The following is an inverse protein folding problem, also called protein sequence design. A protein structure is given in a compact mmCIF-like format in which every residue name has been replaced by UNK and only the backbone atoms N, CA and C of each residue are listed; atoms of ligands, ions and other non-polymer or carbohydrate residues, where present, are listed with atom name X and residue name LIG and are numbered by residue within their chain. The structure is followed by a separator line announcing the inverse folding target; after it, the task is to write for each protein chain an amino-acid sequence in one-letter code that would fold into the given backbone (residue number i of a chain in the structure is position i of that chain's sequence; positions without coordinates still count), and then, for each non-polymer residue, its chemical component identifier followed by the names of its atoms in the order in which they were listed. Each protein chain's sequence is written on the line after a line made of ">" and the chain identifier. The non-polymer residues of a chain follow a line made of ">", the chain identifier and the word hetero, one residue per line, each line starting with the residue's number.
data_IF_498191713326
#
_entry.id   IF_498191713326
#
_cell.length_a   1.000
_cell.length_b   1.000
_cell.length_c   1.000
_cell.angle_alpha   90.00
_cell.angle_beta   90.00
_cell.angle_gamma   90.00
#
_symmetry.space_group_name_H-M   'P 1'
#
loop_
_entity.id
_entity.type
_entity.pdbx_description
1 polymer ?
#
# COMPACT_ATOMS: atom_id res chain seq x y z
N UNK A 1 16.99 21.20 -33.41
CA UNK A 1 15.96 20.44 -33.99
C UNK A 1 14.90 19.74 -33.40
N UNK A 2 13.99 19.63 -32.85
CA UNK A 2 13.78 18.39 -32.04
C UNK A 2 12.56 17.76 -33.26
N UNK A 3 12.48 16.43 -32.68
CA UNK A 3 12.09 15.33 -33.20
C UNK A 3 11.05 14.67 -32.16
N UNK A 4 9.96 15.39 -32.70
CA UNK A 4 8.56 14.69 -32.28
C UNK A 4 8.47 13.53 -32.72
N UNK A 5 7.95 12.24 -32.04
CA UNK A 5 7.59 11.04 -32.50
C UNK A 5 6.18 11.25 -32.10
N UNK A 6 5.14 11.07 -33.05
CA UNK A 6 3.41 10.51 -32.79
C UNK A 6 3.43 9.56 -33.71
N UNK A 7 3.46 8.70 -33.40
CA UNK A 7 2.61 7.00 -33.24
C UNK A 7 1.34 6.56 -32.42
N UNK A 8 0.42 6.57 -32.73
CA UNK A 8 -0.34 6.07 -33.95
C UNK A 8 -1.29 4.97 -33.60
N UNK A 9 -2.53 5.32 -33.98
CA UNK A 9 -3.98 5.16 -33.50
C UNK A 9 -4.02 3.23 -34.01
N UNK A 10 -3.87 2.28 -33.44
CA UNK A 10 -4.96 0.61 -34.39
C UNK A 10 -6.43 0.98 -32.95
N UNK A 11 -7.87 0.90 -33.53
CA UNK A 11 -8.64 0.53 -32.79
C UNK A 11 -8.50 -0.97 -34.13
N UNK A 12 -9.16 -2.42 -33.29
CA UNK A 12 -9.48 -3.32 -33.60
C UNK A 12 -10.42 -3.63 -32.73
N UNK A 13 -11.74 -3.66 -33.23
CA UNK A 13 -12.72 -4.07 -32.12
C UNK A 13 -12.87 -5.78 -32.85
N UNK A 14 -13.08 -6.22 -31.74
CA UNK A 14 -13.30 -7.78 -32.19
C UNK A 14 -14.47 -8.08 -30.52
N UNK A 15 -16.03 -7.35 -31.35
CA UNK A 15 -17.20 -8.41 -31.08
C UNK A 15 -17.06 -9.42 -29.41
N UNK A 16 -18.27 -8.30 -28.62
CA UNK A 16 -18.73 -9.12 -27.95
C UNK A 16 -18.94 -10.54 -27.47
N UNK A 17 -18.49 -10.87 -26.16
CA UNK A 17 -19.85 -11.67 -25.56
C UNK A 17 -20.00 -10.89 -24.23
N UNK A 18 -20.93 -10.65 -23.87
CA UNK A 18 -21.23 -9.95 -22.51
C UNK A 18 -22.01 -11.17 -22.23
N UNK A 19 -20.80 -11.59 -21.48
CA UNK A 19 -20.90 -12.64 -20.12
C UNK A 19 -21.13 -11.20 -19.34
N UNK A 20 -22.21 -11.04 -17.83
CA UNK A 20 -21.91 -10.18 -16.98
C UNK A 20 -20.99 -10.75 -15.76
N UNK A 21 -19.69 -10.36 -16.30
CA UNK A 21 -18.62 -11.20 -15.58
C UNK A 21 -18.65 -10.76 -13.74
N UNK A 22 -19.48 -11.29 -13.48
CA UNK A 22 -19.83 -11.20 -12.06
C UNK A 22 -19.06 -10.49 -11.11
N UNK A 23 -19.65 -9.98 -10.56
CA UNK A 23 -18.84 -8.16 -10.31
C UNK A 23 -18.46 -8.81 -8.51
N UNK A 24 -17.24 -9.10 -8.46
CA UNK A 24 -16.54 -10.15 -7.57
C UNK A 24 -16.62 -9.42 -6.39
N UNK A 25 -16.44 -7.84 -6.41
CA UNK A 25 -17.05 -7.11 -5.44
C UNK A 25 -18.22 -7.17 -4.84
N UNK A 26 -19.39 -7.21 -5.92
CA UNK A 26 -20.42 -6.96 -5.01
C UNK A 26 -21.00 -7.93 -4.39
N UNK A 27 -20.22 -9.25 -4.64
CA UNK A 27 -20.12 -10.55 -3.87
C UNK A 27 -19.70 -10.41 -2.70
N UNK A 28 -19.10 -9.58 -2.41
CA UNK A 28 -18.32 -8.95 -0.81
C UNK A 28 -19.40 -8.40 0.17
N UNK A 29 -20.62 -8.32 -0.54
CA UNK A 29 -21.88 -7.63 0.39
C UNK A 29 -22.88 -8.47 0.61
N UNK A 30 -22.83 -9.99 -0.04
CA UNK A 30 -23.61 -11.13 -0.06
C UNK A 30 -23.15 -11.16 1.62
N UNK A 31 -24.21 -11.97 2.57
CA UNK A 31 -24.11 -12.23 3.80
C UNK A 31 -23.32 -12.86 4.00
N UNK A 32 -22.37 -13.08 4.83
CA UNK A 32 -20.81 -13.79 4.67
C UNK A 32 -21.46 -15.53 5.08
N UNK A 33 -22.70 -15.67 5.02
CA UNK A 33 -22.55 -17.21 4.97
C UNK A 33 -23.49 -17.80 3.74
N UNK A 34 -23.86 -17.17 3.05
CA UNK A 34 -24.60 -17.45 2.06
C UNK A 34 -23.66 -17.52 0.67
N UNK A 35 -23.12 -18.49 -0.04
CA UNK A 35 -21.44 -18.53 -0.64
C UNK A 35 -21.64 -19.53 -1.86
N UNK A 36 -23.12 -19.90 -2.09
CA UNK A 36 -23.59 -21.21 -2.96
C UNK A 36 -24.85 -20.78 -3.50
N UNK A 37 -25.41 -21.42 -4.68
CA UNK A 37 -26.67 -21.37 -5.15
C UNK A 37 -27.56 -22.12 -4.38
N UNK A 38 -26.93 -23.45 -3.91
CA UNK A 38 -27.91 -24.30 -3.13
C UNK A 38 -27.70 -23.40 -1.30
N UNK A 39 -27.05 -22.74 -0.95
CA UNK A 39 -27.87 -21.52 0.39
C UNK A 39 -28.73 -20.47 0.14
N UNK A 40 -28.62 -20.05 -1.21
CA UNK A 40 -29.96 -18.99 -1.49
C UNK A 40 -30.98 -19.68 -1.92
N UNK A 41 -31.08 -21.50 -2.85
CA UNK A 41 -32.27 -22.00 -2.60
C UNK A 41 -32.98 -22.18 -0.99
N UNK A 42 -31.64 -22.57 -0.25
CA UNK A 42 -32.15 -22.97 0.94
C UNK A 42 -32.72 -21.61 2.00
N UNK A 43 -32.34 -20.33 2.04
CA UNK A 43 -32.89 -19.33 1.80
C UNK A 43 -34.50 -18.87 1.50
N UNK A 44 -34.35 -18.81 0.27
CA UNK A 44 -35.62 -18.66 -0.23
C UNK A 44 -36.83 -19.90 0.19
N UNK A 45 -36.22 -21.10 0.27
CA UNK A 45 -36.84 -22.02 0.93
C UNK A 45 -37.66 -21.96 2.19
N UNK A 46 -37.21 -21.38 3.02
CA UNK A 46 -37.16 -20.94 4.50
C UNK A 46 -38.11 -19.93 4.88
N UNK A 47 -38.03 -18.87 3.45
CA UNK A 47 -38.60 -17.73 3.47
C UNK A 47 -40.28 -18.21 2.94
N UNK A 48 -40.68 -19.14 2.79
CA UNK A 48 -42.02 -19.35 2.32
C UNK A 48 -43.06 -19.09 2.94
N UNK A 49 -44.37 -18.32 2.26
CA UNK A 49 -45.51 -17.68 3.25
C UNK A 49 -45.92 -16.53 2.16
N UNK A 50 -46.79 -15.84 3.13
CA UNK A 50 -47.28 -14.08 3.06
C UNK A 50 -46.08 -13.19 2.68
N UNK A 51 -45.71 -12.61 1.38
CA UNK A 51 -45.21 -11.43 1.63
C UNK A 51 -45.43 -10.39 1.51
N UNK A 52 -44.98 -9.20 1.33
CA UNK A 52 -45.51 -8.14 0.45
C UNK A 52 -44.88 -7.42 -0.59
N UNK A 53 -43.52 -8.34 -1.08
CA UNK A 53 -43.07 -8.34 -2.54
C UNK A 53 -43.53 -9.25 -3.58
N UNK A 54 -43.51 -8.24 -4.35
CA UNK A 54 -43.73 -9.04 -6.12
C UNK A 54 -42.77 -10.19 -6.41
N UNK A 55 -42.70 -10.76 -7.04
CA UNK A 55 -42.26 -11.87 -8.03
C UNK A 55 -40.68 -11.54 -8.36
N UNK A 56 -41.09 -10.61 -9.25
CA UNK A 56 -39.15 -10.05 -9.55
C UNK A 56 -38.52 -9.46 -8.21
N UNK A 57 -38.98 -8.78 -7.16
CA UNK A 57 -38.45 -8.06 -6.26
C UNK A 57 -38.52 -9.23 -5.09
N UNK A 58 -38.76 -10.93 -4.74
CA UNK A 58 -38.55 -12.04 -3.97
C UNK A 58 -37.12 -11.97 -5.11
N UNK A 59 -37.30 -12.68 -6.53
CA UNK A 59 -35.86 -12.60 -6.85
C UNK A 59 -34.43 -12.04 -6.48
N UNK A 60 -35.15 -10.45 -6.53
CA UNK A 60 -33.79 -9.56 -6.23
C UNK A 60 -33.17 -9.95 -5.32
N UNK A 61 -34.08 -9.80 -3.77
CA UNK A 61 -33.91 -10.52 -2.32
C UNK A 61 -33.26 -11.99 -2.60
N UNK A 62 -33.69 -12.70 -3.21
CA UNK A 62 -32.59 -13.94 -3.36
C UNK A 62 -31.47 -13.57 -4.03
N UNK A 63 -31.13 -13.32 -5.00
CA UNK A 63 -30.03 -13.09 -5.68
C UNK A 63 -28.92 -12.12 -4.82
N UNK A 64 -29.46 -10.77 -4.42
CA UNK A 64 -28.73 -10.50 -3.10
C UNK A 64 -28.06 -11.06 -1.96
N UNK A 65 -28.66 -12.34 -1.71
CA UNK A 65 -27.76 -13.18 -0.73
C UNK A 65 -26.53 -13.59 -1.35
N UNK A 66 -26.35 -13.81 -2.54
CA UNK A 66 -25.23 -14.11 -3.29
C UNK A 66 -24.10 -12.77 -3.78
N UNK A 67 -24.79 -11.31 -3.15
CA UNK A 67 -24.63 -10.03 -3.52
C UNK A 67 -24.67 -10.27 -5.28
N UNK A 68 -25.42 -10.77 -5.59
CA UNK A 68 -26.35 -10.14 -7.34
C UNK A 68 -27.12 -9.47 -7.24
N UNK A 69 -27.35 -8.13 -7.73
CA UNK A 69 -27.42 -7.22 -7.93
C UNK A 69 -28.99 -7.79 -9.19
N UNK A 70 -30.18 -7.94 -8.88
CA UNK A 70 -31.38 -7.96 -10.03
C UNK A 70 -32.13 -6.85 -10.16
N UNK A 71 -32.50 -6.62 -11.15
CA UNK A 71 -33.93 -5.77 -11.67
C UNK A 71 -34.95 -6.12 -10.97
N UNK A 72 -35.80 -5.00 -10.44
CA UNK A 72 -37.18 -5.58 -9.59
C UNK A 72 -38.33 -5.50 -10.42
N UNK A 73 -38.08 -5.83 -11.98
CA UNK A 73 -38.96 -5.78 -13.24
C UNK A 73 -38.97 -7.38 -13.67
N UNK A 74 -40.09 -7.45 -14.37
CA UNK A 74 -39.54 -8.97 -14.92
C UNK A 74 -39.45 -8.68 -16.50
N UNK A 75 -39.99 -7.57 -16.70
CA UNK A 75 -38.95 -7.32 -18.20
C UNK A 75 -37.63 -7.18 -18.28
N UNK A 76 -36.78 -6.44 -17.19
CA UNK A 76 -35.64 -6.22 -16.69
C UNK A 76 -35.01 -7.72 -16.89
N UNK A 77 -35.49 -8.36 -15.84
CA UNK A 77 -34.42 -9.55 -15.54
C UNK A 77 -34.61 -10.31 -16.51
N UNK A 78 -35.60 -11.08 -17.60
CA UNK A 78 -35.35 -11.39 -18.76
C UNK A 78 -34.30 -11.44 -19.36
N UNK A 79 -33.54 -10.15 -19.70
CA UNK A 79 -32.43 -9.57 -19.99
C UNK A 79 -31.27 -10.17 -19.38
N UNK A 80 -31.33 -10.34 -18.09
CA UNK A 80 -30.54 -10.59 -17.04
C UNK A 80 -29.82 -12.08 -17.42
N UNK A 81 -28.29 -11.77 -16.78
CA UNK A 81 -28.04 -13.89 -17.46
C UNK A 81 -27.88 -14.21 -18.88
N UNK A 82 -27.08 -15.37 -19.01
CA UNK A 82 -27.40 -15.92 -20.07
C UNK A 82 -29.08 -17.22 -20.34
N UNK A 83 -29.59 -16.54 -21.48
CA UNK A 83 -31.13 -17.12 -22.09
C UNK A 83 -30.60 -18.48 -21.91
N UNK A 84 -31.87 -19.39 -21.71
CA UNK A 84 -32.51 -20.77 -21.59
C UNK A 84 -33.34 -21.00 -22.05
N UNK A 85 -33.90 -21.55 -23.54
CA UNK A 85 -34.85 -21.45 -24.57
C UNK A 85 -35.57 -23.01 -23.69
N UNK A 86 -34.56 -24.18 -23.52
CA UNK A 86 -35.27 -25.14 -23.31
C UNK A 86 -35.22 -25.35 -21.83
N UNK A 87 -36.22 -26.39 -21.41
CA UNK A 87 -36.65 -26.65 -19.50
C UNK A 87 -35.63 -27.50 -19.49
N UNK A 88 -35.05 -28.90 -20.29
CA UNK A 88 -33.90 -29.73 -20.22
C UNK A 88 -32.73 -29.28 -19.76
N UNK A 89 -32.45 -27.89 -20.00
CA UNK A 89 -30.97 -27.18 -19.67
C UNK A 89 -31.17 -26.07 -18.36
N UNK A 90 -32.30 -26.30 -18.29
CA UNK A 90 -32.59 -25.16 -16.68
C UNK A 90 -32.10 -25.64 -15.51
N UNK A 91 -31.37 -25.42 -14.66
CA UNK A 91 -30.84 -26.01 -13.62
C UNK A 91 -31.07 -25.46 -11.83
N UNK A 92 -31.00 -25.57 -10.97
CA UNK A 92 -31.21 -24.66 -10.06
C UNK A 92 -30.67 -23.73 -9.46
N UNK A 93 -31.17 -22.88 -9.37
CA UNK A 93 -30.81 -21.39 -9.14
C UNK A 93 -31.46 -20.45 -10.58
N UNK A 94 -31.69 -21.01 -11.60
CA UNK A 94 -32.07 -20.47 -12.61
C UNK A 94 -33.27 -19.37 -13.08
N UNK A 95 -33.34 -18.32 -12.92
CA UNK A 95 -34.21 -17.62 -13.28
C UNK A 95 -35.72 -18.28 -14.50
N UNK A 96 -36.89 -18.23 -13.82
CA UNK A 96 -37.73 -19.34 -14.35
C UNK A 96 -39.06 -17.86 -14.85
N UNK A 97 -39.38 -17.81 -16.34
CA UNK A 97 -39.93 -17.01 -16.55
C UNK A 97 -41.55 -17.34 -17.73
N UNK A 98 -42.59 -17.52 -16.82
CA UNK A 98 -43.95 -18.13 -17.21
C UNK A 98 -44.83 -16.88 -18.36
N UNK A 99 -45.66 -17.70 -18.87
CA UNK A 99 -46.72 -16.92 -19.72
C UNK A 99 -47.89 -17.11 -19.43
N UNK A 100 -49.54 -16.96 -20.06
CA UNK A 100 -50.35 -17.60 -19.87
C UNK A 100 -51.19 -18.51 -19.94
N UNK A 101 -49.98 -19.07 -20.79
CA UNK A 101 -50.21 -20.69 -21.90
C UNK A 101 -50.47 -20.35 -23.43
N UNK A 102 -51.02 -19.56 -23.80
CA UNK A 102 -51.42 -18.71 -25.16
C UNK A 102 -50.38 -17.70 -25.62
N UNK A 103 -49.57 -17.23 -25.02
CA UNK A 103 -48.69 -16.11 -25.48
C UNK A 103 -47.83 -16.27 -25.21
N UNK A 104 -46.79 -15.90 -25.75
CA UNK A 104 -44.69 -15.92 -25.32
C UNK A 104 -44.62 -14.75 -24.17
N UNK A 105 -45.89 -13.71 -24.16
CA UNK A 105 -45.77 -12.62 -23.33
C UNK A 105 -45.45 -13.42 -21.61
N UNK A 106 -44.23 -12.91 -20.98
CA UNK A 106 -44.17 -13.02 -19.54
C UNK A 106 -45.21 -12.60 -18.76
N UNK A 107 -45.74 -12.95 -18.20
CA UNK A 107 -46.69 -13.05 -16.74
C UNK A 107 -46.12 -12.94 -15.36
N UNK A 108 -45.38 -14.10 -15.02
CA UNK A 108 -44.63 -14.24 -13.40
C UNK A 108 -43.46 -15.28 -13.93
N UNK A 109 -42.34 -14.82 -12.89
CA UNK A 109 -41.33 -14.75 -12.53
C UNK A 109 -40.81 -15.81 -11.48
N UNK A 110 -39.95 -16.38 -11.28
CA UNK A 110 -39.58 -17.49 -10.29
C UNK A 110 -37.91 -18.10 -10.42
N UNK A 111 -37.52 -18.71 -9.11
CA UNK A 111 -36.04 -19.55 -9.26
C UNK A 111 -36.54 -20.69 -9.34
N UNK A 112 -35.98 -21.37 -10.37
CA UNK A 112 -35.95 -23.33 -9.98
C UNK A 112 -35.07 -23.73 -8.88
N UNK A 113 -35.40 -24.23 -8.20
CA UNK A 113 -35.12 -24.95 -6.69
C UNK A 113 -34.54 -26.31 -7.02
N UNK A 114 -35.60 -27.42 -7.74
CA UNK A 114 -35.04 -28.92 -7.79
C UNK A 114 -35.50 -29.08 -9.30
N UNK A 115 -34.40 -29.65 -10.29
CA UNK A 115 -34.80 -29.88 -11.47
C UNK A 115 -34.69 -31.32 -11.54
N UNK A 116 -35.29 -32.09 -12.62
CA UNK A 116 -36.06 -33.32 -12.57
C UNK A 116 -35.34 -33.47 -14.46
N UNK A 117 -35.75 -34.73 -14.73
CA UNK A 117 -35.54 -35.24 -16.12
C UNK A 117 -36.91 -34.22 -17.16
N UNK A 118 -37.95 -34.57 -16.44
CA UNK A 118 -39.11 -33.91 -17.08
C UNK A 118 -39.83 -32.60 -16.99
N UNK A 119 -38.91 -31.81 -16.17
CA UNK A 119 -39.63 -30.93 -15.51
C UNK A 119 -38.98 -30.14 -14.15
N UNK A 120 -39.44 -28.84 -13.53
CA UNK A 120 -38.66 -28.57 -12.43
C UNK A 120 -39.72 -27.97 -11.36
N UNK A 121 -38.92 -28.10 -10.01
CA UNK A 121 -39.80 -27.28 -9.10
C UNK A 121 -39.33 -25.68 -8.97
N UNK A 122 -39.96 -24.54 -8.96
CA UNK A 122 -39.86 -23.69 -9.00
C UNK A 122 -40.35 -22.81 -7.59
N UNK A 123 -39.81 -21.45 -6.94
CA UNK A 123 -40.29 -21.06 -5.97
C UNK A 123 -40.48 -19.24 -6.57
N UNK A 124 -41.53 -19.26 -6.31
CA UNK A 124 -42.29 -17.36 -7.12
C UNK A 124 -43.64 -17.30 -6.09
N UNK A 125 -44.12 -16.06 -6.07
CA UNK A 125 -44.98 -15.18 -5.34
C UNK A 125 -46.08 -15.24 -6.44
N UNK A 126 -47.37 -16.22 -5.68
CA UNK A 126 -48.46 -16.14 -6.80
C UNK A 126 -49.51 -14.88 -6.52
N UNK A 127 -50.47 -15.14 -6.83
CA UNK A 127 -51.58 -13.56 -7.16
C UNK A 127 -52.10 -13.65 -5.92
N UNK A 128 -52.13 -13.86 -4.99
CA UNK A 128 -52.45 -14.17 -3.56
C UNK A 128 -51.23 -13.62 -2.53
N UNK A 129 -50.41 -13.02 -3.24
CA UNK A 129 -49.11 -12.43 -2.45
C UNK A 129 -48.38 -13.64 -1.50
N UNK A 130 -48.57 -15.09 -2.34
CA UNK A 130 -47.83 -15.86 -1.47
C UNK A 130 -46.43 -16.47 -2.36
N UNK A 131 -45.50 -16.48 -1.01
CA UNK A 131 -44.57 -16.79 -1.85
C UNK A 131 -44.25 -18.50 -1.40
N UNK A 132 -44.62 -19.05 -2.68
CA UNK A 132 -44.49 -20.78 -2.80
C UNK A 132 -43.93 -21.22 -3.73
N UNK A 133 -44.35 -23.09 -3.73
CA UNK A 133 -43.57 -23.68 -4.91
C UNK A 133 -44.38 -23.89 -6.08
N UNK A 134 -44.19 -24.15 -7.15
CA UNK A 134 -44.54 -24.25 -8.12
C UNK A 134 -43.86 -25.79 -8.91
N UNK A 135 -44.75 -26.55 -9.67
CA UNK A 135 -43.84 -27.44 -10.64
C UNK A 135 -44.58 -27.47 -11.94
N UNK A 136 -43.42 -27.71 -12.72
CA UNK A 136 -43.74 -27.63 -14.61
C UNK A 136 -44.84 -28.39 -15.02
N UNK A 137 -44.76 -29.22 -14.30
CA UNK A 137 -45.56 -30.52 -14.74
C UNK A 137 -47.04 -30.30 -14.29
N UNK A 138 -47.08 -29.57 -13.64
CA UNK A 138 -48.97 -29.40 -12.86
C UNK A 138 -49.61 -28.87 -13.91
N UNK A 139 -51.23 -28.84 -13.81
CA UNK A 139 -51.53 -28.45 -15.44
C UNK A 139 -51.43 -27.04 -15.39
N UNK A 140 -51.63 -26.52 -14.18
CA UNK A 140 -51.54 -24.88 -14.00
C UNK A 140 -50.20 -24.08 -14.44
N UNK A 141 -49.25 -24.99 -15.07
CA UNK A 141 -47.62 -24.51 -15.38
C UNK A 141 -47.58 -25.04 -16.42
N UNK A 142 -48.05 -26.24 -16.67
CA UNK A 142 -47.89 -27.10 -18.13
C UNK A 142 -48.43 -25.99 -19.43
N UNK A 143 -47.50 -25.97 -20.25
CA UNK A 143 -47.67 -24.98 -21.27
C UNK A 143 -46.98 -23.49 -21.24
N UNK A 144 -47.00 -23.32 -19.74
CA UNK A 144 -46.79 -21.75 -19.66
C UNK A 144 -44.96 -21.29 -19.60
N UNK A 145 -44.36 -22.49 -19.37
CA UNK A 145 -42.89 -21.86 -19.64
C UNK A 145 -42.33 -21.23 -20.59
N UNK A 146 -41.81 -20.29 -20.63
CA UNK A 146 -41.41 -19.65 -21.81
C UNK A 146 -39.48 -19.22 -22.08
N UNK A 147 -38.98 -18.90 -21.08
CA UNK A 147 -37.96 -19.07 -21.24
C UNK A 147 -37.12 -19.15 -19.56
N UNK A 148 -35.67 -19.37 -19.33
CA UNK A 148 -35.04 -18.98 -18.47
C UNK A 148 -34.25 -18.36 -18.61
N UNK A 149 -33.39 -18.07 -17.50
CA UNK A 149 -31.91 -17.61 -17.41
C UNK A 149 -30.65 -18.04 -16.68
N UNK A 150 -29.98 -17.88 -17.15
CA UNK A 150 -28.69 -18.51 -16.28
C UNK A 150 -28.01 -17.43 -15.66
N UNK A 151 -28.59 -16.85 -14.72
CA UNK A 151 -27.45 -15.91 -14.04
C UNK A 151 -26.06 -16.20 -13.43
N UNK A 152 -25.64 -17.14 -12.85
CA UNK A 152 -24.84 -17.40 -11.90
C UNK A 152 -24.77 -18.48 -11.91
N UNK A 153 -22.84 -19.26 -11.96
CA UNK A 153 -22.71 -20.92 -11.70
C UNK A 153 -21.75 -20.50 -9.85
N UNK A 154 -22.31 -21.60 -9.83
CA UNK A 154 -21.49 -21.96 -8.60
C UNK A 154 -19.78 -21.88 -8.67
N UNK A 155 -19.36 -22.60 -10.22
CA UNK A 155 -18.04 -22.30 -10.59
C UNK A 155 -17.58 -20.55 -10.47
N UNK A 156 -18.52 -19.94 -10.82
CA UNK A 156 -18.14 -18.37 -11.12
C UNK A 156 -18.36 -17.42 -9.98
N UNK A 157 -18.96 -18.14 -9.14
CA UNK A 157 -19.41 -17.95 -7.73
C UNK A 157 -17.87 -17.76 -6.81
N UNK A 158 -17.50 -19.14 -6.94
CA UNK A 158 -16.30 -19.54 -6.09
C UNK A 158 -14.71 -19.40 -6.68
N UNK A 159 -14.59 -18.64 -8.29
CA UNK A 159 -13.81 -18.26 -8.92
C UNK A 159 -14.11 -16.79 -8.09
N UNK A 160 -15.08 -16.45 -7.90
CA UNK A 160 -15.20 -14.67 -7.51
C UNK A 160 -14.91 -14.45 -5.94
N UNK A 161 -15.35 -15.13 -4.65
CA UNK A 161 -15.00 -15.69 -3.54
C UNK A 161 -13.26 -15.41 -3.35
N UNK A 162 -12.74 -16.66 -4.52
CA UNK A 162 -11.67 -16.76 -3.98
C UNK A 162 -10.42 -15.38 -4.68
N UNK A 163 -11.05 -15.05 -5.50
CA UNK A 163 -10.39 -13.35 -6.34
C UNK A 163 -10.09 -12.41 -4.83
N UNK A 164 -11.58 -12.29 -4.40
CA UNK A 164 -11.53 -11.20 -3.27
C UNK A 164 -10.82 -11.51 -1.99
N UNK A 165 -10.76 -12.69 -1.61
CA UNK A 165 -9.99 -12.88 -0.51
C UNK A 165 -8.19 -12.80 -0.72
N UNK A 166 -8.22 -13.13 -2.02
CA UNK A 166 -6.91 -13.05 -2.56
C UNK A 166 -6.86 -11.15 -2.38
N UNK A 167 -7.28 -10.57 -3.41
CA UNK A 167 -7.72 -8.42 -3.14
C UNK A 167 -7.80 -8.30 -1.70
N UNK A 168 -8.36 -8.58 -0.55
CA UNK A 168 -7.77 -8.44 0.50
C UNK A 168 -6.83 -8.80 1.36
N UNK A 169 -6.11 -10.27 0.84
CA UNK A 169 -4.69 -10.86 1.38
C UNK A 169 -3.61 -9.76 1.16
N UNK A 170 -3.52 -9.42 -0.20
CA UNK A 170 -2.93 -8.33 -0.89
C UNK A 170 -2.98 -6.80 -0.57
N UNK A 171 -4.24 -6.59 0.02
CA UNK A 171 -4.16 -5.17 0.60
C UNK A 171 -3.71 -4.91 2.18
N UNK A 172 -3.83 -6.07 2.68
CA UNK A 172 -3.20 -6.38 4.56
C UNK A 172 -1.96 -6.52 4.47
N UNK A 173 -1.19 -6.79 3.21
CA UNK A 173 0.18 -7.06 3.32
C UNK A 173 0.64 -5.48 2.35
N UNK A 174 0.17 -4.77 1.47
CA UNK A 174 0.67 -3.91 1.06
C UNK A 174 0.38 -2.49 2.37
N UNK A 175 -0.84 -2.48 3.42
CA UNK A 175 -0.51 -1.70 4.57
C UNK A 175 0.48 -2.19 5.59
N UNK A 176 1.38 -3.89 5.62
CA UNK A 176 1.82 -4.12 6.42
C UNK A 176 3.21 -3.20 6.07
N UNK A 177 3.43 -3.25 4.77
CA UNK A 177 4.40 -3.15 4.09
C UNK A 177 4.80 -1.61 3.99
N UNK A 178 3.99 -0.67 3.63
CA UNK A 178 3.58 0.77 4.16
C UNK A 178 4.13 1.05 5.40
N UNK A 179 3.79 0.71 6.18
CA UNK A 179 4.17 0.61 7.94
C UNK A 179 5.53 -0.03 8.29
N UNK A 180 6.27 -0.79 7.56
CA UNK A 180 7.79 -1.27 7.83
C UNK A 180 8.42 -0.41 7.12
N UNK A 181 8.07 0.19 6.43
CA UNK A 181 8.97 1.34 4.92
C UNK A 181 8.70 2.32 5.68
N UNK A 182 8.06 2.82 6.20
CA UNK A 182 7.89 4.10 7.08
C UNK A 182 8.31 4.13 8.25
N UNK A 183 8.43 2.95 9.36
CA UNK A 183 9.39 3.01 10.51
C UNK A 183 10.70 2.92 10.12
N UNK A 184 11.15 2.41 8.91
CA UNK A 184 12.74 2.69 8.43
C UNK A 184 12.77 3.82 7.89
N UNK A 185 11.78 4.43 7.23
CA UNK A 185 12.32 5.78 7.43
C UNK A 185 12.35 7.01 8.29
N UNK A 186 11.77 6.79 9.35
CA UNK A 186 11.39 7.58 10.65
C UNK A 186 12.48 7.02 11.34
N UNK A 187 13.57 6.26 11.37
CA UNK A 187 14.62 5.43 11.98
C UNK A 187 15.69 6.43 11.33
N UNK A 188 15.87 5.89 9.94
CA UNK A 188 16.88 6.66 9.40
C UNK A 188 16.55 8.11 9.16
N UNK A 189 16.11 9.00 9.23
CA UNK A 189 15.82 10.04 9.71
C UNK A 189 16.37 10.53 11.34
N UNK A 190 16.09 9.96 12.03
CA UNK A 190 16.63 10.08 13.11
C UNK A 190 18.23 9.72 13.61
N UNK A 191 18.53 8.91 12.21
CA UNK A 191 19.97 8.81 12.70
C UNK A 191 20.71 9.44 12.06
N UNK A 192 20.04 10.13 10.70
CA UNK A 192 20.99 11.17 10.54
C UNK A 192 20.50 12.85 11.02
N UNK A 193 19.79 12.90 11.78
CA UNK A 193 19.80 13.91 12.74
C UNK A 193 20.74 14.04 13.71
N UNK A 194 21.04 12.35 14.35
CA UNK A 194 21.91 12.54 15.50
C UNK A 194 23.80 12.93 14.56
N UNK A 195 23.63 12.46 13.54
CA UNK A 195 25.30 12.32 13.01
C UNK A 195 25.51 13.90 12.63
N UNK A 196 24.43 14.50 12.12
CA UNK A 196 24.38 16.14 11.87
C UNK A 196 24.66 17.00 13.38
N UNK A 197 24.04 16.60 14.17
CA UNK A 197 24.42 17.26 15.83
C UNK A 197 25.78 17.11 15.92
N UNK A 198 26.35 15.75 15.86
CA UNK A 198 27.98 15.26 16.65
C UNK A 198 28.83 15.62 14.93
N UNK A 199 28.63 16.31 13.97
CA UNK A 199 29.16 17.34 13.26
C UNK A 199 29.99 18.75 13.40
N UNK A 200 28.08 19.03 13.98
CA UNK A 200 27.83 20.77 14.59
C UNK A 200 29.06 20.51 15.97
N UNK A 201 28.72 19.81 16.84
CA UNK A 201 29.51 19.75 18.18
C UNK A 201 30.91 19.60 17.71
N UNK A 202 31.55 18.66 16.90
CA UNK A 202 32.89 18.61 16.50
C UNK A 202 33.51 19.47 15.84
N UNK A 203 32.43 20.60 14.86
CA UNK A 203 33.21 21.78 14.62
C UNK A 203 33.42 22.70 15.32
N UNK A 204 32.31 22.85 16.37
CA UNK A 204 32.74 24.05 17.42
C UNK A 204 33.41 23.92 18.23
N UNK A 205 33.86 22.03 18.86
CA UNK A 205 35.31 22.11 19.34
C UNK A 205 36.93 22.66 18.18
N UNK A 206 36.36 22.36 17.31
CA UNK A 206 37.78 22.72 16.29
C UNK A 206 38.01 24.11 16.24
N UNK A 207 36.22 24.77 16.48
CA UNK A 207 36.80 26.42 15.99
C UNK A 207 37.06 26.91 17.12
N UNK A 208 36.58 26.18 18.94
CA UNK A 208 37.11 26.62 20.10
C UNK A 208 38.86 26.30 20.35
N UNK A 209 39.32 25.02 19.64
CA UNK A 209 40.23 24.44 19.42
C UNK A 209 41.29 25.86 18.99
N UNK A 210 41.38 25.74 17.91
CA UNK A 210 41.39 26.85 16.81
C UNK A 210 41.38 28.84 17.47
N UNK A 211 40.20 29.18 18.19
CA UNK A 211 40.34 30.30 19.18
C UNK A 211 41.67 29.71 20.19
N UNK A 212 41.82 28.89 20.53
CA UNK A 212 43.07 28.74 21.68
C UNK A 212 44.53 28.55 20.86
N UNK A 213 44.51 28.81 19.83
CA UNK A 213 45.82 28.33 18.88
C UNK A 213 46.34 29.79 19.06
N UNK A 214 45.16 31.00 18.68
CA UNK A 214 45.66 32.53 18.98
C UNK A 214 46.19 32.89 20.16
N UNK A 215 45.70 32.32 21.45
CA UNK A 215 46.22 32.26 22.32
C UNK A 215 47.84 31.64 22.73
N UNK A 216 47.85 30.11 22.64
CA UNK A 216 49.08 29.56 22.22
C UNK A 216 49.84 29.93 21.66
N UNK A 217 49.84 30.69 20.14
CA UNK A 217 50.28 31.63 19.03
C UNK A 217 51.29 33.38 20.10
N UNK A 218 50.55 33.78 20.73
CA UNK A 218 50.83 34.74 21.69
C UNK A 218 51.89 34.42 22.65
N UNK A 219 51.58 33.18 23.06
CA UNK A 219 51.86 32.41 24.53
C UNK A 219 54.07 32.37 23.73
N UNK A 220 53.66 31.68 22.68
CA UNK A 220 54.85 30.80 21.97
C UNK A 220 55.71 32.56 21.41
N UNK A 221 55.05 33.51 20.96
CA UNK A 221 55.80 34.88 20.42
C UNK A 221 56.32 35.74 21.73
N UNK A 222 55.80 35.35 22.79
CA UNK A 222 56.00 35.59 24.15
C UNK A 222 57.09 35.09 24.71
N UNK A 223 57.12 33.78 24.64
CA UNK A 223 58.20 33.02 24.98
C UNK A 223 59.50 33.01 23.87
N UNK A 224 59.56 33.28 22.73
CA UNK A 224 60.55 33.34 21.61
C UNK A 224 60.88 34.75 21.56
N UNK A 225 60.62 35.78 22.03
CA UNK A 225 61.02 36.96 22.32
C UNK A 225 61.88 36.71 23.69
N UNK A 226 61.40 36.16 24.94
CA UNK A 226 62.06 36.01 25.83
C UNK A 226 63.28 34.87 25.43
N UNK A 227 63.00 34.08 24.91
CA UNK A 227 64.02 33.07 23.69
C UNK A 227 65.43 34.20 23.73
N UNK A 228 64.91 34.82 22.56
CA UNK A 228 65.82 35.40 21.63
C UNK A 228 66.49 36.54 22.92
N UNK A 229 66.18 37.28 23.47
CA UNK A 229 66.29 38.44 25.10
C UNK A 229 67.72 37.40 25.75
N UNK A 230 67.37 36.21 25.88
CA UNK A 230 68.37 35.29 26.87
C UNK A 230 69.39 35.14 25.80
N UNK A 231 69.17 34.85 24.63
CA UNK A 231 70.43 34.14 23.59
C UNK A 231 71.28 35.60 23.10
N UNK A 232 70.77 37.02 23.30
CA UNK A 232 71.65 37.98 23.03
C UNK A 232 72.01 38.76 24.16
N UNK A 233 71.70 38.14 25.35
CA UNK A 233 72.31 38.65 26.88
C UNK A 233 73.03 37.17 27.21
N UNK A 234 73.03 36.28 26.44
CA UNK A 234 74.25 34.76 26.42
C UNK A 234 75.26 35.18 25.33
N UNK A 235 75.18 36.22 24.49
CA UNK A 235 76.51 36.11 23.34
C UNK A 235 76.90 37.29 24.01
N UNK A 236 76.18 38.56 24.41
CA UNK A 236 76.63 39.75 25.03
C UNK A 236 77.70 39.52 26.44
N UNK A 237 77.50 38.51 27.42
CA UNK A 237 77.96 38.19 28.57
C UNK A 237 79.17 37.04 27.94
N UNK A 238 79.03 36.26 26.43
CA UNK A 238 80.39 35.79 26.05
C UNK A 238 81.36 36.92 25.76
N UNK A 239 80.73 38.06 24.91
CA UNK A 239 81.76 38.88 24.98
C UNK A 239 82.47 39.72 25.58
N UNK A 240 81.91 39.76 26.65
CA UNK A 240 82.52 40.36 28.48
C UNK A 240 83.67 38.92 28.72
N UNK A 241 83.61 38.37 28.23
CA UNK A 241 84.40 36.78 28.97
C UNK A 241 83.69 36.60 30.35
N UNK A 242 82.59 36.52 30.49
CA UNK A 242 81.86 35.94 31.85
C UNK A 242 81.16 34.33 31.16
N UNK A 243 82.03 33.60 30.48
CA UNK A 243 81.59 32.44 30.20
C UNK A 243 80.34 31.44 31.47
N UNK A 244 80.87 31.83 32.52
CA UNK A 244 79.55 30.89 33.56
C UNK A 244 78.49 31.42 33.02
N UNK A 245 77.99 32.93 33.23
CA UNK A 245 76.80 33.34 32.71
C UNK A 245 76.62 33.54 30.89
N UNK A 246 76.96 33.43 30.15
CA UNK A 246 76.85 33.32 28.85
C UNK A 246 75.95 31.65 29.09
N UNK A 247 76.41 30.55 29.28
CA UNK A 247 75.91 29.21 29.73
C UNK A 247 74.67 29.12 30.47
N UNK A 248 74.65 29.96 31.52
CA UNK A 248 73.61 29.69 32.31
C UNK A 248 72.58 30.53 31.68
N UNK A 249 72.27 31.19 30.58
CA UNK A 249 71.33 31.72 29.89
C UNK A 249 71.30 30.81 28.62
N UNK A 250 71.84 30.57 28.07
CA UNK A 250 72.08 29.10 27.05
C UNK A 250 71.01 28.29 27.47
N UNK A 251 71.49 27.72 28.55
CA UNK A 251 70.04 26.71 29.14
C UNK A 251 68.86 26.70 29.59
N UNK A 252 68.69 28.12 30.27
CA UNK A 252 67.39 28.71 30.07
C UNK A 252 66.60 29.05 28.57
N UNK A 253 67.44 29.38 27.78
CA UNK A 253 67.06 29.43 26.47
C UNK A 253 66.60 28.23 26.03
N UNK A 254 67.11 27.23 26.02
CA UNK A 254 67.10 25.68 25.53
C UNK A 254 65.55 25.26 26.24
N UNK A 255 65.46 25.36 27.86
CA UNK A 255 64.45 24.91 28.43
C UNK A 255 63.12 25.56 27.81
N UNK A 256 63.39 26.99 27.63
CA UNK A 256 61.83 27.59 26.75
C UNK A 256 61.54 26.98 25.96
N UNK A 257 62.76 26.89 24.99
CA UNK A 257 62.19 26.44 23.51
C UNK A 257 61.53 25.04 23.90
N UNK A 258 61.84 23.69 24.17
CA UNK A 258 61.45 22.74 24.85
C UNK A 258 60.08 22.69 25.46
N UNK A 259 59.65 23.34 26.17
CA UNK A 259 58.40 23.93 26.37
C UNK A 259 57.54 24.48 25.74
N UNK A 260 58.16 25.53 24.51
CA UNK A 260 57.57 26.03 23.70
C UNK A 260 56.91 24.35 22.39
N UNK A 261 57.77 24.10 21.95
CA UNK A 261 57.81 22.77 21.15
C UNK A 261 56.55 21.72 21.72
N UNK A 262 56.79 21.10 23.05
CA UNK A 262 55.88 20.54 23.69
C UNK A 262 54.48 21.11 23.23
N UNK A 263 54.43 22.28 24.00
CA UNK A 263 52.86 22.85 23.62
C UNK A 263 52.48 23.05 22.21
N UNK A 264 53.39 23.10 21.08
CA UNK A 264 52.66 23.23 20.17
C UNK A 264 52.72 21.64 19.16
N UNK A 265 53.28 20.49 19.59
CA UNK A 265 53.01 19.32 19.76
C UNK A 265 51.37 18.67 20.19
N UNK A 266 51.20 19.45 21.21
CA UNK A 266 50.27 18.72 22.32
C UNK A 266 49.35 19.67 20.97
N UNK A 267 49.04 20.56 20.53
CA UNK A 267 48.07 21.07 20.26
C UNK A 267 47.67 20.94 18.62
N UNK A 268 48.71 20.52 17.82
CA UNK A 268 48.90 19.76 16.32
C UNK A 268 48.21 18.00 16.83
N UNK A 269 48.61 17.60 17.48
CA UNK A 269 48.20 16.46 18.16
C UNK A 269 46.65 16.26 18.54
N UNK A 270 46.06 17.35 19.11
CA UNK A 270 45.22 17.22 19.48
C UNK A 270 43.80 17.48 18.27
N UNK A 271 44.48 18.48 17.26
CA UNK A 271 43.50 19.59 15.93
C UNK A 271 43.55 17.81 15.00
N UNK A 272 44.83 17.34 14.61
CA UNK A 272 44.74 16.09 14.15
C UNK A 272 43.54 14.90 14.54
N UNK A 273 43.91 14.76 15.88
CA UNK A 273 42.72 13.76 16.68
C UNK A 273 41.34 14.30 16.20
N UNK A 274 41.16 15.94 16.38
CA UNK A 274 39.51 16.64 16.08
C UNK A 274 39.67 16.08 14.27
N UNK A 275 39.96 16.49 13.28
CA UNK A 275 40.15 16.27 12.40
C UNK A 275 39.64 14.60 11.77
N UNK A 276 40.77 13.99 12.01
CA UNK A 276 39.80 12.69 11.85
C UNK A 276 38.43 12.00 12.33
N UNK A 277 38.18 12.49 13.38
CA UNK A 277 36.62 12.10 14.24
C UNK A 277 35.81 13.02 13.06
N UNK A 278 35.80 14.32 12.61
CA UNK A 278 35.34 14.59 11.72
C UNK A 278 35.14 13.94 10.15
N UNK A 279 36.03 13.68 10.09
CA UNK A 279 36.17 12.60 8.81
C UNK A 279 35.52 11.89 8.97
N UNK A 280 35.63 10.55 10.09
CA UNK A 280 35.08 9.47 10.00
C UNK A 280 33.08 10.33 10.58
N UNK A 281 32.99 10.80 11.04
CA UNK A 281 31.63 11.21 10.85
C UNK A 281 30.71 11.35 9.96
N UNK A 282 31.75 12.07 9.07
CA UNK A 282 30.90 12.87 7.57
C UNK A 282 30.99 11.71 6.89
N UNK A 283 32.04 10.31 6.96
CA UNK A 283 31.41 9.18 6.15
C UNK A 283 30.11 8.50 7.27
N UNK A 284 29.94 8.77 8.04
CA UNK A 284 29.13 8.00 9.03
C UNK A 284 27.72 9.00 8.06
N UNK A 285 27.47 10.09 8.09
CA UNK A 285 26.50 10.68 7.52
C UNK A 285 26.35 10.40 6.27
N UNK A 286 26.99 10.44 5.21
CA UNK A 286 27.27 10.21 3.78
C UNK A 286 26.37 8.83 4.14
N UNK A 287 26.70 7.71 5.07
CA UNK A 287 25.81 6.26 4.79
C UNK A 287 24.80 6.67 5.42
N UNK A 288 24.61 7.89 6.68
CA UNK A 288 22.97 7.71 6.84
C UNK A 288 22.01 8.37 5.47
N UNK A 289 22.92 9.53 4.64
CA UNK A 289 22.18 9.93 4.04
C UNK A 289 21.45 8.98 2.74
N UNK A 290 22.33 8.01 2.27
CA UNK A 290 22.31 7.17 1.24
C UNK A 290 20.92 5.67 1.88
N UNK A 291 21.23 5.77 3.01
CA UNK A 291 20.42 4.92 3.96
C UNK A 291 18.53 5.60 3.99
N UNK A 292 18.58 6.62 3.99
CA UNK A 292 17.75 7.06 3.68
C UNK A 292 16.68 8.04 2.81
N UNK A 293 17.53 7.70 1.36
CA UNK A 293 17.03 8.20 0.43
C UNK A 293 16.20 6.21 0.00
N UNK A 294 16.96 5.68 0.14
CA UNK A 294 16.84 4.31 -0.01
C UNK A 294 15.14 3.95 0.83
N UNK A 295 15.43 4.47 2.29
CA UNK A 295 14.28 4.17 2.94
C UNK A 295 12.98 5.12 2.70
N UNK A 296 13.51 6.40 2.41
CA UNK A 296 12.01 7.34 1.34
C UNK A 296 11.32 6.69 0.04
N UNK A 297 12.81 5.76 -0.86
CA UNK A 297 12.33 5.11 -2.43
C UNK A 297 11.19 3.98 -1.43
N UNK A 298 11.61 3.34 -0.88
CA UNK A 298 10.82 2.40 -0.43
C UNK A 298 9.50 2.48 0.06
N UNK A 299 9.43 3.79 0.64
CA UNK A 299 8.06 4.36 1.51
C UNK A 299 7.28 4.74 0.62
N UNK A 300 7.75 5.47 -0.40
CA UNK A 300 6.69 6.37 -1.67
C UNK A 300 5.99 4.29 -2.68
N UNK A 301 7.18 3.99 -2.38
CA UNK A 301 6.74 2.69 -3.65
C UNK A 301 5.71 1.78 -2.79
N UNK A 302 5.61 1.88 -1.68
CA UNK A 302 5.00 0.89 -0.61
C UNK A 302 3.75 1.81 -0.19
N UNK A 303 3.42 3.26 -0.35
CA UNK A 303 2.42 4.16 -0.83
C UNK A 303 1.70 4.21 -1.80
N UNK A 304 2.55 3.89 -2.80
CA UNK A 304 1.83 3.80 -4.03
C UNK A 304 1.08 2.78 -4.56
N UNK A 305 1.73 1.45 -3.93
CA UNK A 305 1.48 0.18 -3.94
C UNK A 305 -0.14 0.30 -3.05
N UNK A 306 0.22 0.67 -1.95
CA UNK A 306 -1.40 0.70 -1.06
C UNK A 306 -2.39 1.54 -1.86
N UNK A 307 -2.27 2.78 -2.26
CA UNK A 307 -3.22 3.63 -2.84
C UNK A 307 -3.57 3.21 -4.50
N UNK A 308 -3.02 2.29 -4.54
CA UNK A 308 -3.52 1.32 -5.72
C UNK A 308 -4.42 0.03 -5.27
N UNK A 309 -4.04 -0.45 -4.04
CA UNK A 309 -5.08 -1.01 -3.83
C UNK A 309 -6.14 -0.62 -3.16
N UNK A 310 -5.89 0.39 -2.56
CA UNK A 310 -7.19 1.44 -2.15
C UNK A 310 -8.08 2.06 -3.56
N UNK A 311 -7.53 2.06 -4.40
CA UNK A 311 -7.77 2.24 -5.20
C UNK A 311 -9.23 1.29 -6.46
N UNK A 312 -8.37 0.43 -5.91
CA UNK A 312 -9.13 -0.84 -6.51
C UNK A 312 -10.07 -1.45 -5.46
N UNK A 313 -10.62 -0.85 -4.65
CA UNK A 313 -11.05 -0.83 -3.42
C UNK A 313 -12.55 0.38 -3.72
N UNK A 314 -11.89 1.19 -3.71
CA UNK A 314 -13.12 2.64 -3.77
C UNK A 314 -13.60 2.54 -4.93
N UNK A 315 -13.30 2.11 -6.19
CA UNK A 315 -13.45 1.68 -7.84
C UNK A 315 -14.36 -0.06 -7.83
N UNK A 316 -14.19 -0.47 -6.77
CA UNK A 316 -15.24 -1.70 -6.12
C UNK A 316 -16.51 -1.15 -5.80
N UNK A 317 -16.56 -0.20 -4.88
CA UNK A 317 -17.22 0.35 -3.97
C UNK A 317 -18.52 1.77 -4.68
N UNK A 318 -17.67 2.03 -5.41
CA UNK A 318 -18.68 3.35 -6.22
C UNK A 318 -19.53 2.14 -7.45
N UNK A 319 -19.09 0.76 -7.69
CA UNK A 319 -19.92 0.44 -8.38
C UNK A 319 -20.89 -0.41 -7.90
N UNK A 320 -21.05 -0.19 -6.64
CA UNK A 320 -22.21 -0.73 -5.94
C UNK A 320 -23.07 0.50 -5.44
N UNK A 321 -22.76 1.45 -6.01
CA UNK A 321 -23.73 2.71 -5.11
C UNK A 321 -24.55 3.03 -6.58
N UNK A 322 -24.32 3.03 -7.68
CA UNK A 322 -24.87 2.90 -9.18
C UNK A 322 -25.81 1.66 -9.43
#
# INVERSE_FOLDING_TARGET
>A
MKRVFLFGLMCAAVLSVSAQTLDVKKISNSNDKVKSIDQMLSYGHKNLGPVSMTGPEINADMYKQLGIELPTTWEAQTGVGKSISKISKVQAGDLVFFGDGNSKCVFFSGVAYKVTKDGFDFMYVNKENVFTMGNTNDTNFRNCFVTASHVVSDKDLKAAYKSWDKMLSDADKAKKNKEKAFKESKDSKEELAKAKSDIEKLQKELEDLEARKADNEKDLDASRSEWQQTMDAANQAASMGDANKASKNLAKAQKQNEKVNKKLNKYESQKEKLVKKIESTKKDLAKAEKNLAKAEKKAAKAADDYASAQKEDEAAAAKIAD
#
